data_IF_691045067206
#
_entry.id   IF_691045067206
#
_cell.length_a   1.000
_cell.length_b   1.000
_cell.length_c   1.000
_cell.angle_alpha   90.00
_cell.angle_beta   90.00
_cell.angle_gamma   90.00
#
_symmetry.space_group_name_H-M   'P 1'
#
loop_
_entity.id
_entity.type
_entity.pdbx_description
1 polymer ?
#
# COMPACT_ATOMS: atom_id res chain seq x y z
N UNK A 1 -17.75 21.96 17.61
CA UNK A 1 -18.86 21.89 18.36
C UNK A 1 -18.92 22.52 19.39
N UNK A 2 -18.32 22.34 20.83
CA UNK A 2 -18.50 22.76 22.00
C UNK A 2 -18.48 24.18 21.90
N UNK A 3 -17.34 25.04 21.24
CA UNK A 3 -17.86 26.53 21.74
C UNK A 3 -19.19 26.66 20.62
N UNK A 4 -19.76 26.15 19.98
CA UNK A 4 -20.84 26.94 19.47
C UNK A 4 -21.81 26.84 20.02
N UNK A 5 -21.98 25.09 20.69
CA UNK A 5 -23.46 25.06 21.33
C UNK A 5 -23.29 25.04 22.61
N UNK A 6 -22.22 24.14 23.75
CA UNK A 6 -21.90 24.24 25.44
C UNK A 6 -21.58 26.21 25.87
N UNK A 7 -20.63 26.32 25.52
CA UNK A 7 -20.39 27.39 25.86
C UNK A 7 -20.82 28.43 26.08
N UNK A 8 -21.56 28.64 24.92
CA UNK A 8 -23.13 29.45 24.82
C UNK A 8 -23.79 29.35 26.07
N UNK A 9 -24.38 27.97 26.52
CA UNK A 9 -25.23 27.19 27.31
C UNK A 9 -24.94 27.83 28.87
N UNK A 10 -25.31 28.64 29.59
CA UNK A 10 -24.60 29.12 30.62
C UNK A 10 -25.60 27.49 31.85
N UNK A 11 -26.65 27.20 31.54
CA UNK A 11 -26.64 25.91 32.05
C UNK A 11 -25.93 24.63 31.73
N UNK A 12 -25.42 24.15 30.90
CA UNK A 12 -24.81 23.19 30.71
C UNK A 12 -23.01 23.45 31.18
N UNK A 13 -22.84 24.83 30.95
CA UNK A 13 -21.26 25.41 30.87
C UNK A 13 -21.15 24.63 33.08
N UNK A 14 -22.35 25.34 33.56
CA UNK A 14 -22.19 25.10 35.06
C UNK A 14 -22.38 23.48 35.63
N UNK A 15 -22.30 22.77 34.41
CA UNK A 15 -22.98 21.58 35.16
C UNK A 15 -21.95 20.52 34.45
N UNK A 16 -21.12 20.75 33.33
CA UNK A 16 -20.24 20.19 32.39
C UNK A 16 -18.87 21.07 32.43
N UNK A 17 -17.80 19.95 32.64
CA UNK A 17 -16.63 19.87 33.19
C UNK A 17 -15.76 20.05 31.92
N UNK A 18 -15.32 20.54 30.83
CA UNK A 18 -14.43 20.16 29.24
C UNK A 18 -13.03 19.64 30.15
N UNK A 19 -13.12 18.45 29.50
CA UNK A 19 -11.95 17.79 29.56
C UNK A 19 -11.11 17.55 28.13
N UNK A 20 -9.84 18.09 27.96
CA UNK A 20 -9.14 18.00 26.65
C UNK A 20 -8.45 16.90 26.57
N UNK A 21 -8.93 15.95 24.96
CA UNK A 21 -8.27 14.97 24.98
C UNK A 21 -7.12 14.92 23.98
N UNK A 22 -5.94 14.61 24.04
CA UNK A 22 -4.52 14.94 23.48
C UNK A 22 -4.68 13.90 22.37
N UNK A 23 -4.14 14.15 21.37
CA UNK A 23 -3.53 13.23 20.46
C UNK A 23 -2.38 12.28 20.96
N UNK A 24 -2.88 10.42 20.83
CA UNK A 24 -1.76 9.76 20.77
C UNK A 24 -0.63 10.23 20.26
N UNK A 25 0.29 9.69 21.27
CA UNK A 25 1.78 9.60 20.74
C UNK A 25 1.71 8.63 19.79
N UNK A 26 2.71 8.59 18.97
CA UNK A 26 2.91 7.40 17.85
C UNK A 26 3.27 5.69 18.45
N UNK A 27 3.90 5.48 19.46
CA UNK A 27 4.17 4.41 20.22
C UNK A 27 2.71 4.18 20.95
N UNK A 28 1.97 5.09 21.30
CA UNK A 28 0.71 4.63 21.97
C UNK A 28 -0.29 4.37 20.93
N UNK A 29 -0.53 4.91 19.65
CA UNK A 29 -1.10 4.26 18.46
C UNK A 29 -0.62 3.12 18.07
N UNK A 30 0.27 2.66 17.94
CA UNK A 30 0.91 1.38 17.11
C UNK A 30 -0.05 0.24 18.51
N UNK A 31 0.22 0.53 19.72
CA UNK A 31 -0.58 -0.13 20.57
C UNK A 31 -1.78 -0.67 20.44
N UNK A 32 -2.46 0.50 20.02
CA UNK A 32 -4.23 0.83 20.08
C UNK A 32 -4.50 -0.07 18.77
N UNK A 33 -3.51 0.01 17.45
CA UNK A 33 -3.77 -0.72 16.40
C UNK A 33 -3.39 -2.30 16.31
N UNK A 34 -1.93 -2.66 17.22
CA UNK A 34 -2.29 -3.95 17.53
C UNK A 34 -3.53 -4.59 18.78
N UNK A 35 -4.20 -4.05 19.42
CA UNK A 35 -5.36 -4.27 20.26
C UNK A 35 -7.02 -4.26 19.07
N UNK A 36 -6.53 -3.38 17.90
CA UNK A 36 -7.36 -3.77 16.68
C UNK A 36 -7.42 -4.56 16.11
N UNK A 37 -5.97 -5.03 15.75
CA UNK A 37 -5.01 -5.98 14.77
C UNK A 37 -6.74 -7.10 14.48
N UNK A 38 -6.42 -8.03 15.41
CA UNK A 38 -7.37 -9.23 15.35
C UNK A 38 -8.80 -8.80 14.74
N UNK A 39 -9.17 -8.06 15.07
CA UNK A 39 -10.66 -7.38 14.79
C UNK A 39 -10.45 -7.27 12.96
N UNK A 40 -9.68 -6.24 12.33
CA UNK A 40 -9.54 -6.56 11.18
C UNK A 40 -9.47 -7.50 10.80
N UNK A 41 -8.01 -8.29 10.90
CA UNK A 41 -8.05 -9.90 10.45
C UNK A 41 -9.02 -10.71 10.02
N UNK A 42 -9.92 -10.68 11.04
CA UNK A 42 -11.13 -11.12 11.03
C UNK A 42 -11.99 -11.24 10.03
N UNK A 43 -12.24 -9.85 10.26
CA UNK A 43 -12.91 -9.04 9.44
C UNK A 43 -13.13 -9.16 7.58
N UNK A 44 -11.68 -9.09 7.26
CA UNK A 44 -11.25 -8.46 5.79
C UNK A 44 -10.77 -9.79 5.56
N UNK A 45 -10.35 -10.88 6.08
CA UNK A 45 -9.76 -12.26 5.99
C UNK A 45 -8.42 -11.82 5.19
N UNK A 46 -7.49 -11.20 6.07
CA UNK A 46 -6.43 -10.66 5.66
C UNK A 46 -5.27 -10.96 6.99
N UNK A 47 -4.34 -11.03 6.69
CA UNK A 47 -2.98 -10.74 8.13
C UNK A 47 -2.35 -9.35 7.77
N UNK A 48 -2.03 -8.71 9.01
CA UNK A 48 -1.97 -7.24 8.97
C UNK A 48 0.23 -7.85 9.42
N UNK A 49 0.51 -7.00 9.00
CA UNK A 49 2.37 -7.27 9.88
C UNK A 49 2.27 -6.31 10.33
N UNK A 50 3.30 -6.76 10.92
CA UNK A 50 3.81 -5.23 12.37
C UNK A 50 4.32 -4.59 11.72
N UNK A 51 4.95 -4.35 10.64
CA UNK A 51 5.29 -3.72 9.56
C UNK A 51 4.84 -2.88 9.37
N UNK A 52 3.18 -2.85 8.76
CA UNK A 52 2.34 -2.30 7.82
C UNK A 52 1.71 -1.19 9.34
N UNK A 53 1.79 -1.88 10.13
CA UNK A 53 1.37 -1.00 11.64
C UNK A 53 1.84 0.04 11.89
N UNK A 54 3.27 -0.57 12.22
CA UNK A 54 4.32 1.39 12.05
C UNK A 54 4.00 1.97 11.10
N UNK A 55 4.03 1.12 9.58
CA UNK A 55 3.95 2.35 8.72
C UNK A 55 2.89 3.16 8.53
N UNK A 56 1.64 2.63 8.88
CA UNK A 56 0.31 3.39 8.89
C UNK A 56 0.97 4.23 9.88
N UNK A 57 1.13 4.42 11.03
CA UNK A 57 1.07 5.30 12.04
C UNK A 57 2.50 6.74 11.43
N UNK A 58 3.54 6.35 10.96
CA UNK A 58 4.80 6.88 10.47
C UNK A 58 4.38 7.48 9.33
N UNK A 59 4.08 7.16 8.44
CA UNK A 59 3.51 7.72 7.50
C UNK A 59 1.87 8.75 8.02
N UNK A 60 0.85 8.16 8.43
CA UNK A 60 0.00 9.04 8.45
C UNK A 60 0.45 10.18 9.04
N UNK A 61 1.60 10.23 10.07
CA UNK A 61 2.15 11.58 10.93
C UNK A 61 2.73 12.40 9.70
N UNK A 62 3.19 11.30 8.65
CA UNK A 62 4.46 12.39 8.07
C UNK A 62 3.79 12.89 6.69
N UNK A 63 2.59 11.93 6.38
CA UNK A 63 1.89 13.00 4.88
C UNK A 63 0.59 13.00 5.44
N UNK A 64 -0.43 13.39 6.79
CA UNK A 64 -1.49 12.79 6.50
C UNK A 64 -1.46 14.09 7.92
N UNK A 65 -1.85 15.37 7.83
CA UNK A 65 -1.37 16.41 8.20
C UNK A 65 -3.18 17.09 8.69
N UNK A 66 -3.91 16.53 8.10
CA UNK A 66 -5.21 17.22 8.44
C UNK A 66 -6.22 16.23 9.30
N UNK A 67 -5.32 15.48 9.89
CA UNK A 67 -6.01 14.26 10.82
C UNK A 67 -5.04 13.90 11.87
N UNK A 68 -5.80 13.26 12.95
CA UNK A 68 -5.33 13.26 14.36
C UNK A 68 -5.12 11.88 14.29
N UNK A 69 -3.93 11.60 15.16
CA UNK A 69 -3.86 9.96 15.50
C UNK A 69 -4.98 10.03 16.66
N UNK A 70 -5.35 8.50 16.96
CA UNK A 70 -5.19 6.63 15.81
C UNK A 70 -5.76 6.82 14.46
N UNK A 71 -6.98 7.74 14.67
CA UNK A 71 -7.79 7.77 13.35
C UNK A 71 -7.52 7.64 11.76
N UNK A 72 -6.87 8.10 11.70
CA UNK A 72 -5.81 8.17 10.28
C UNK A 72 -4.96 7.33 9.97
N UNK A 73 -4.10 6.58 11.37
CA UNK A 73 -3.67 5.54 11.08
C UNK A 73 -4.95 4.36 10.73
N UNK A 74 -5.48 4.07 11.92
CA UNK A 74 -7.11 3.33 11.69
C UNK A 74 -7.82 3.19 10.06
N UNK A 75 -7.71 4.32 9.05
CA UNK A 75 -8.25 4.42 8.26
C UNK A 75 -7.35 3.73 7.53
N UNK A 76 -6.20 3.82 7.30
CA UNK A 76 -5.31 3.69 6.45
C UNK A 76 -5.15 2.16 6.28
N UNK A 77 -5.19 2.01 7.18
CA UNK A 77 -5.19 0.05 7.75
C UNK A 77 -6.46 -0.57 6.84
N UNK A 78 -7.72 -0.13 7.19
CA UNK A 78 -8.89 -0.64 6.72
C UNK A 78 -8.68 -0.09 5.25
N UNK A 79 -8.73 0.66 4.93
CA UNK A 79 -8.80 0.69 3.11
C UNK A 79 -7.36 -0.08 3.00
N UNK A 80 -6.74 -0.23 2.86
CA UNK A 80 -5.59 -1.55 2.74
C UNK A 80 -6.05 -2.97 2.80
N UNK A 81 -6.49 -2.90 3.68
CA UNK A 81 -7.58 -4.35 4.25
C UNK A 81 -8.69 -4.55 3.16
N UNK A 82 -9.22 -3.09 2.55
CA UNK A 82 -10.49 -3.29 1.48
C UNK A 82 -9.43 -3.77 0.39
N UNK A 83 -8.65 -3.01 0.10
CA UNK A 83 -7.97 -3.22 -0.88
C UNK A 83 -6.97 -4.20 -1.72
N UNK A 84 -6.44 -4.77 -1.10
CA UNK A 84 -5.49 -5.95 -0.84
C UNK A 84 -7.00 -7.38 -1.35
N UNK A 85 -7.84 -7.39 -0.22
CA UNK A 85 -9.02 -8.23 -0.54
C UNK A 85 -9.12 -8.53 -2.15
N UNK A 86 -9.56 -7.20 -2.91
CA UNK A 86 -10.23 -7.12 -4.23
C UNK A 86 -9.16 -7.53 -5.13
N UNK A 87 -7.57 -7.66 -4.93
CA UNK A 87 -6.85 -8.49 -5.63
C UNK A 87 -7.22 -9.76 -5.76
N UNK A 88 -7.00 -10.37 -7.42
CA UNK A 88 -7.43 -11.82 -7.22
C UNK A 88 -6.00 -12.74 -6.18
N UNK A 89 -7.37 -13.67 -5.94
CA UNK A 89 -5.76 -14.70 -5.09
C UNK A 89 -5.00 -15.21 -6.35
N UNK A 90 -3.61 -14.71 -5.75
CA UNK A 90 -2.15 -15.38 -6.90
C UNK A 90 -2.62 -17.21 -7.18
N UNK A 91 -2.61 -17.54 -8.32
CA UNK A 91 -2.44 -19.23 -8.79
C UNK A 91 -1.13 -19.94 -7.84
N UNK A 92 -1.01 -20.71 -6.80
CA UNK A 92 -0.17 -21.50 -6.54
C UNK A 92 1.09 -21.57 -7.98
N UNK A 93 2.32 -21.39 -7.68
CA UNK A 93 3.46 -21.62 -8.17
C UNK A 93 3.23 -22.76 -9.03
N UNK A 94 3.16 -23.54 -8.53
CA UNK A 94 2.76 -24.98 -9.27
C UNK A 94 2.38 -24.99 -10.45
N UNK A 95 0.73 -24.43 -10.71
CA UNK A 95 -0.23 -23.93 -11.52
C UNK A 95 0.70 -22.61 -12.24
N UNK A 96 0.97 -22.04 -11.60
CA UNK A 96 1.80 -20.72 -12.83
C UNK A 96 2.85 -20.74 -13.63
N UNK A 97 3.79 -21.84 -13.05
CA UNK A 97 4.81 -22.52 -13.38
C UNK A 97 4.37 -23.23 -14.44
N UNK A 98 3.54 -24.29 -14.38
CA UNK A 98 2.62 -25.22 -15.84
C UNK A 98 1.96 -24.54 -16.44
N UNK A 99 1.92 -23.08 -16.22
CA UNK A 99 1.04 -22.37 -17.58
C UNK A 99 2.14 -21.76 -18.05
N UNK A 100 3.09 -21.34 -17.50
CA UNK A 100 4.96 -21.26 -18.56
C UNK A 100 5.12 -22.27 -19.50
N UNK A 101 5.04 -23.37 -18.76
CA UNK A 101 5.89 -24.50 -19.48
C UNK A 101 4.97 -24.75 -20.44
N UNK A 102 3.83 -24.86 -20.33
CA UNK A 102 2.49 -25.01 -21.84
C UNK A 102 2.33 -23.75 -22.72
N UNK A 103 3.26 -22.41 -22.35
CA UNK A 103 2.87 -21.38 -22.90
C UNK A 103 4.63 -21.33 -24.10
N UNK A 104 5.89 -22.08 -23.09
CA UNK A 104 6.50 -22.14 -23.82
C UNK A 104 6.78 -23.29 -25.08
N UNK A 105 5.82 -24.63 -24.91
CA UNK A 105 5.48 -25.60 -25.88
C UNK A 105 4.86 -25.01 -26.94
N UNK A 106 3.84 -24.09 -26.53
CA UNK A 106 2.80 -23.52 -27.88
C UNK A 106 3.95 -23.17 -28.48
N UNK A 107 4.39 -21.79 -28.32
CA UNK A 107 5.28 -20.95 -28.59
C UNK A 107 6.33 -22.06 -29.70
N UNK A 108 7.12 -23.53 -29.37
CA UNK A 108 7.85 -24.34 -29.75
C UNK A 108 6.89 -24.74 -31.06
N UNK A 109 5.54 -25.38 -30.65
CA UNK A 109 4.99 -25.70 -31.45
C UNK A 109 4.78 -25.13 -32.53
N UNK A 110 4.41 -23.73 -32.31
CA UNK A 110 3.91 -22.71 -33.81
C UNK A 110 5.55 -22.42 -34.74
N UNK A 111 6.63 -22.38 -34.30
CA UNK A 111 7.93 -22.76 -34.67
C UNK A 111 8.35 -23.39 -35.39
N UNK A 112 8.10 -24.84 -35.03
CA UNK A 112 8.50 -26.09 -35.36
C UNK A 112 7.29 -26.54 -37.00
N UNK A 113 6.01 -25.81 -36.87
CA UNK A 113 4.74 -25.99 -37.88
C UNK A 113 5.00 -24.72 -38.52
N UNK A 114 6.10 -23.73 -38.87
CA UNK A 114 6.10 -22.16 -39.42
C UNK A 114 7.34 -23.12 -40.22
N UNK A 115 8.37 -23.42 -39.44
CA UNK A 115 9.83 -23.92 -40.53
C UNK A 115 9.12 -25.01 -41.21
N UNK A 116 7.89 -25.54 -41.18
CA UNK A 116 7.80 -26.56 -41.98
C UNK A 116 8.34 -28.65 -41.02
N UNK A 117 8.49 -28.09 -39.94
CA UNK A 117 9.53 -29.17 -39.16
C UNK A 117 8.10 -30.50 -38.45
N UNK A 118 7.36 -31.03 -39.33
CA UNK A 118 6.40 -31.81 -38.80
C UNK A 118 6.51 -32.30 -38.17
N UNK A 119 7.79 -33.72 -37.90
CA UNK A 119 8.36 -34.55 -37.11
C UNK A 119 8.40 -33.55 -35.89
N UNK A 120 9.15 -32.54 -36.04
CA UNK A 120 9.54 -31.87 -34.76
C UNK A 120 7.87 -31.14 -33.77
N UNK A 121 7.26 -30.86 -34.77
CA UNK A 121 5.68 -30.58 -34.33
C UNK A 121 5.10 -32.04 -33.76
N UNK A 122 5.18 -32.51 -34.49
CA UNK A 122 4.34 -33.83 -33.73
C UNK A 122 4.66 -34.70 -32.06
N UNK A 123 6.08 -33.96 -31.93
CA UNK A 123 6.48 -34.22 -31.06
C UNK A 123 5.99 -33.17 -29.78
N UNK A 124 6.19 -31.97 -30.40
CA UNK A 124 6.44 -30.71 -29.34
C UNK A 124 4.73 -30.78 -28.89
N UNK A 125 3.81 -31.21 -29.76
CA UNK A 125 2.21 -31.49 -29.84
C UNK A 125 2.45 -32.27 -28.88
N UNK A 126 2.89 -33.82 -28.83
CA UNK A 126 2.49 -35.12 -27.70
C UNK A 126 3.19 -34.08 -26.16
N UNK A 127 4.04 -33.45 -26.22
CA UNK A 127 4.42 -32.87 -24.89
C UNK A 127 3.46 -31.76 -24.21
N UNK A 128 3.22 -30.70 -25.20
CA UNK A 128 2.20 -29.84 -24.82
C UNK A 128 0.83 -30.60 -24.65
N UNK A 129 -0.13 -31.38 -25.06
CA UNK A 129 -1.06 -32.20 -24.64
C UNK A 129 -0.85 -32.99 -23.29
N UNK A 130 0.70 -33.55 -22.74
CA UNK A 130 1.26 -34.10 -21.37
C UNK A 130 1.38 -32.79 -20.63
N UNK A 131 2.01 -31.64 -20.52
CA UNK A 131 1.92 -30.70 -20.20
C UNK A 131 0.51 -29.88 -19.16
N UNK A 132 -0.67 -29.78 -20.51
CA UNK A 132 -1.70 -29.45 -20.28
C UNK A 132 -2.49 -30.03 -19.51
N UNK A 133 -2.36 -31.39 -19.75
CA UNK A 133 -2.93 -32.29 -18.31
C UNK A 133 -2.68 -32.65 -17.38
N UNK A 134 -1.38 -31.79 -16.99
CA UNK A 134 -0.56 -31.75 -15.94
C UNK A 134 -1.21 -30.64 -14.94
N UNK A 135 -1.31 -29.41 -15.92
CA UNK A 135 -1.89 -28.10 -15.63
C UNK A 135 -3.08 -28.64 -14.90
N UNK A 136 -3.72 -29.29 -15.71
CA UNK A 136 -5.91 -29.36 -15.33
C UNK A 136 -5.72 -29.98 -14.10
N UNK A 137 -4.40 -31.01 -14.15
CA UNK A 137 -4.89 -31.58 -12.55
C UNK A 137 -3.78 -30.75 -11.66
N UNK A 138 -3.04 -29.88 -11.95
CA UNK A 138 -2.62 -28.84 -10.85
C UNK A 138 -3.71 -27.99 -10.42
N UNK A 139 -4.32 -27.62 -11.19
CA UNK A 139 -5.78 -26.74 -10.77
C UNK A 139 -6.76 -27.09 -10.51
N UNK A 140 -7.13 -28.45 -10.89
CA UNK A 140 -8.38 -29.50 -9.78
C UNK A 140 -7.84 -29.49 -8.54
N UNK A 141 -6.76 -29.41 -8.26
CA UNK A 141 -5.64 -30.04 -6.73
C UNK A 141 -5.64 -28.56 -5.99
N UNK A 142 -6.07 -27.54 -6.86
CA UNK A 142 -5.77 -26.64 -6.24
C UNK A 142 -6.95 -26.00 -5.78
N UNK A 143 -8.00 -25.83 -6.24
CA UNK A 143 -9.52 -26.12 -6.09
C UNK A 143 -10.16 -27.01 -5.09
N UNK A 144 -9.61 -28.19 -4.76
CA UNK A 144 -9.78 -29.36 -3.85
C UNK A 144 -8.70 -28.66 -2.24
N UNK A 145 -8.11 -27.92 -2.62
CA UNK A 145 -6.96 -27.67 -0.94
C UNK A 145 -7.17 -26.49 -0.29
N UNK A 146 -8.63 -25.55 -1.02
CA UNK A 146 -8.64 -24.19 -0.10
C UNK A 146 -8.24 -24.55 1.05
N UNK A 147 -7.31 -24.18 1.90
CA UNK A 147 -6.91 -22.83 3.06
C UNK A 147 -7.35 -21.68 2.91
N UNK A 148 -8.23 -21.01 3.74
CA UNK A 148 -8.83 -19.70 3.54
C UNK A 148 -7.37 -18.71 3.01
N UNK A 149 -7.47 -18.20 2.12
CA UNK A 149 -6.77 -17.70 1.50
C UNK A 149 -5.96 -15.94 2.22
N UNK A 150 -5.74 -15.89 3.19
CA UNK A 150 -5.29 -14.35 3.34
C UNK A 150 -4.49 -14.04 3.15
N UNK A 151 -4.60 -12.56 1.95
CA UNK A 151 -3.33 -11.93 2.05
C UNK A 151 -3.03 -11.34 3.07
N UNK A 152 -1.35 -11.10 2.83
CA UNK A 152 -0.82 -10.06 4.17
C UNK A 152 -0.68 -9.11 3.37
N UNK A 153 -0.43 -8.01 4.54
CA UNK A 153 -0.68 -6.08 4.10
C UNK A 153 0.73 -5.91 5.21
N UNK A 154 1.94 -5.91 3.77
CA UNK A 154 2.98 -5.22 4.21
C UNK A 154 2.52 -3.42 4.53
N UNK A 155 4.20 -3.34 4.56
CA UNK A 155 4.58 -1.61 4.53
C UNK A 155 3.81 -1.02 3.39
N UNK A 156 4.71 -1.97 1.85
CA UNK A 156 4.97 -1.02 0.68
C UNK A 156 2.77 -1.46 0.70
N UNK A 157 2.27 -1.88 0.90
CA UNK A 157 0.60 -1.61 0.63
C UNK A 157 0.12 -0.18 1.60
N UNK A 158 0.22 -0.08 2.47
CA UNK A 158 0.36 1.25 3.63
C UNK A 158 0.87 2.31 2.54
N UNK A 159 2.22 2.05 2.10
CA UNK A 159 3.04 3.14 1.23
C UNK A 159 1.69 3.42 0.00
N UNK A 160 1.48 2.29 -0.65
CA UNK A 160 0.57 2.61 -2.09
C UNK A 160 -0.99 3.61 -1.73
N UNK A 161 -1.37 3.08 -0.19
CA UNK A 161 -2.88 3.93 0.07
C UNK A 161 -2.58 5.41 0.24
N UNK A 162 -1.33 5.66 0.99
CA UNK A 162 -0.96 6.95 1.08
C UNK A 162 -0.32 7.78 0.08
N UNK A 163 0.04 7.13 -0.80
CA UNK A 163 0.57 7.56 -2.07
C UNK A 163 -0.58 8.02 -3.22
N UNK A 164 -1.67 7.07 -2.60
CA UNK A 164 -3.02 7.45 -3.48
C UNK A 164 -4.22 8.51 -2.85
N UNK A 165 -3.82 8.70 -1.52
CA UNK A 165 -4.69 9.98 -1.03
C UNK A 165 -3.88 10.61 -1.14
N UNK A 166 -2.73 11.09 -0.67
CA UNK A 166 -1.76 12.37 -0.94
C UNK A 166 -1.73 12.82 -1.80
N UNK A 167 -1.38 11.58 -3.20
CA UNK A 167 -0.65 11.95 -4.69
C UNK A 167 0.64 11.84 -4.48
N UNK A 168 1.39 12.21 -3.45
CA UNK A 168 2.83 12.02 -2.85
C UNK A 168 3.71 10.70 -2.90
N UNK A 169 4.47 9.96 -3.91
CA UNK A 169 4.69 8.36 -4.06
C UNK A 169 5.58 8.66 -2.77
N UNK A 170 5.59 7.45 -1.88
CA UNK A 170 6.14 7.29 -0.57
C UNK A 170 7.06 6.05 -0.26
N UNK A 171 7.02 5.72 -2.15
CA UNK A 171 7.67 4.46 -2.15
C UNK A 171 9.19 4.56 -1.44
N UNK A 172 9.98 3.09 -0.40
CA UNK A 172 11.31 3.08 -0.37
C UNK A 172 11.94 3.13 -2.34
N UNK A 173 12.44 4.18 -1.72
CA UNK A 173 13.82 4.82 -2.56
C UNK A 173 14.02 6.29 -1.79
N UNK A 174 14.43 5.73 -0.71
CA UNK A 174 15.18 6.98 0.52
C UNK A 174 16.24 8.18 -0.37
N UNK A 175 17.08 7.19 -1.50
CA UNK A 175 17.83 7.96 -2.22
C UNK A 175 17.06 8.64 -3.45
N UNK A 176 15.84 8.60 -4.09
CA UNK A 176 15.21 9.09 -4.90
C UNK A 176 14.29 10.29 -4.43
N UNK A 177 13.42 10.21 -3.29
CA UNK A 177 13.21 11.19 -2.01
C UNK A 177 14.37 11.98 -1.83
N UNK A 178 15.45 12.10 -1.47
CA UNK A 178 16.49 13.01 -0.90
C UNK A 178 16.88 13.41 -2.22
N UNK A 179 17.28 13.11 -3.25
CA UNK A 179 17.40 13.67 -5.12
C UNK A 179 16.42 14.45 -5.18
N UNK A 180 15.27 14.27 -4.99
CA UNK A 180 13.99 15.40 -5.45
C UNK A 180 14.17 16.12 -4.74
N UNK A 181 14.24 16.03 -2.88
CA UNK A 181 14.29 17.14 -1.90
C UNK A 181 15.82 18.06 -2.55
N UNK A 182 16.74 17.79 -2.93
CA UNK A 182 17.79 18.47 -3.73
C UNK A 182 17.50 19.34 -4.73
N UNK A 183 16.86 18.60 -5.69
CA UNK A 183 16.20 19.15 -7.02
C UNK A 183 15.07 19.96 -7.04
N UNK A 184 14.41 20.09 -5.45
CA UNK A 184 13.03 20.69 -5.86
C UNK A 184 12.92 21.84 -6.20
N UNK A 185 13.89 23.14 -6.06
CA UNK A 185 13.77 24.03 -6.57
C UNK A 185 13.53 23.61 -8.06
N UNK A 186 14.68 23.10 -8.37
CA UNK A 186 14.16 22.90 -10.33
C UNK A 186 13.01 22.47 -10.77
N UNK A 187 12.64 21.46 -9.77
CA UNK A 187 11.55 21.10 -10.24
C UNK A 187 9.96 21.93 -9.86
N UNK A 188 9.93 22.81 -8.91
CA UNK A 188 9.11 23.92 -9.09
C UNK A 188 9.64 25.00 -9.86
N UNK A 189 10.90 25.39 -10.89
CA UNK A 189 10.72 26.01 -12.06
C UNK A 189 10.21 25.49 -12.89
N UNK A 190 10.31 24.29 -13.12
CA UNK A 190 9.67 23.14 -14.47
C UNK A 190 8.13 24.10 -14.50
N UNK A 191 7.07 24.58 -13.92
CA UNK A 191 6.21 25.15 -13.40
C UNK A 191 5.84 26.62 -12.76
N UNK A 192 6.27 26.94 -12.38
CA UNK A 192 6.88 28.42 -11.96
C UNK A 192 8.22 29.08 -12.48
N UNK A 193 7.56 30.00 -13.36
CA UNK A 193 8.21 31.14 -13.64
C UNK A 193 8.08 32.53 -13.11
N UNK A 194 9.60 32.97 -12.84
CA UNK A 194 9.82 33.95 -11.93
C UNK A 194 9.67 33.36 -11.17
N UNK A 195 9.59 34.60 -9.61
CA UNK A 195 9.77 34.26 -8.41
C UNK A 195 10.77 33.52 -7.69
N UNK A 196 11.49 33.73 -7.81
CA UNK A 196 13.07 32.75 -7.49
C UNK A 196 12.68 32.82 -5.92
N UNK A 197 13.08 34.48 -5.52
CA UNK A 197 12.86 33.78 -3.73
C UNK A 197 11.81 33.53 -2.88
N UNK A 198 10.74 33.16 -3.61
CA UNK A 198 9.54 32.32 -3.11
C UNK A 198 9.88 30.91 -3.64
N UNK A 199 10.53 30.44 -4.58
CA UNK A 199 10.54 29.05 -4.67
C UNK A 199 11.54 28.48 -4.11
N UNK A 200 13.07 29.61 -3.70
CA UNK A 200 13.69 28.99 -2.91
C UNK A 200 13.59 29.01 -1.14
N UNK A 201 12.75 30.18 -0.74
CA UNK A 201 12.06 30.33 0.48
C UNK A 201 11.12 29.16 0.89
N UNK A 202 10.56 28.50 -0.18
CA UNK A 202 9.37 27.14 0.17
C UNK A 202 9.96 26.30 0.12
N UNK A 203 11.09 26.04 -0.70
CA UNK A 203 12.26 24.66 -0.92
C UNK A 203 12.57 24.46 0.60
N UNK A 204 13.11 25.70 0.81
CA UNK A 204 14.36 25.69 2.55
C UNK A 204 13.17 25.07 3.14
N UNK A 205 12.06 25.74 3.74
CA UNK A 205 11.52 25.32 4.51
C UNK A 205 10.49 24.04 4.35
N UNK A 206 10.59 23.32 2.69
CA UNK A 206 9.83 22.06 2.69
C UNK A 206 11.20 21.38 3.59
N UNK A 207 12.30 21.64 2.80
CA UNK A 207 13.53 20.63 3.39
C UNK A 207 13.76 20.45 4.38
N UNK A 208 13.75 21.63 5.36
CA UNK A 208 13.80 21.73 6.70
C UNK A 208 12.86 20.68 7.93
N UNK A 209 11.05 20.86 6.92
CA UNK A 209 10.53 20.03 7.72
C UNK A 209 10.33 18.67 7.56
N UNK A 210 11.18 18.10 6.70
CA UNK A 210 11.37 16.69 5.34
C UNK A 210 12.24 16.16 6.70
N UNK A 211 13.74 16.47 7.15
CA UNK A 211 14.74 16.27 7.51
C UNK A 211 14.42 16.30 8.91
N UNK A 212 13.23 16.47 9.97
CA UNK A 212 12.90 16.45 11.12
C UNK A 212 13.57 17.81 12.01
N UNK A 213 14.17 18.81 10.95
CA UNK A 213 14.46 20.05 11.51
C UNK A 213 13.62 21.16 11.30
N UNK A 214 12.12 21.20 12.44
CA UNK A 214 11.59 22.06 12.41
C UNK A 214 12.12 22.90 13.56
N UNK A 215 12.20 24.18 12.62
CA UNK A 215 12.52 25.17 13.76
C UNK A 215 11.05 25.72 15.09
N UNK A 216 11.55 25.53 16.47
CA UNK A 216 10.03 25.67 17.57
C UNK A 216 9.55 27.34 17.19
N UNK A 217 8.69 27.30 16.62
CA UNK A 217 7.89 28.95 16.33
C UNK A 217 6.97 28.39 17.59
#
# INVERSE_FOLDING_TARGET
EYRKYFEKDAALERRFQPVTVEEPTEAQTIEILHGLKSAYEEFHKVNISDEAVEAAVKLSTRYINDRNLPDKAIDLIDEACSKVRIKEKPKPKSVTNKELDVAELNLELEMCVRHGDFKGAAVRKKDLDKAQAALDKAIAKWQGTEKEYRPVIDENTIEEIVSMWTGIPVTKMGKNEQQRLLKLESILHKRVVGQTEAVTAVAKAVRRGRVGLKSAN
#
